data_IF_736535971258
#
_entry.id   IF_736535971258
#
_cell.length_a   1.000
_cell.length_b   1.000
_cell.length_c   1.000
_cell.angle_alpha   90.00
_cell.angle_beta   90.00
_cell.angle_gamma   90.00
#
_symmetry.space_group_name_H-M   'P 1'
#
loop_
_entity.id
_entity.type
_entity.pdbx_description
1 polymer ?
#
# COMPACT_ATOMS: atom_id res chain seq x y z
N UNK A 1 -23.36 3.23 -15.09
CA UNK A 1 -23.18 1.75 -14.95
C UNK A 1 -22.56 0.86 -13.78
N UNK A 2 -23.43 0.18 -13.34
CA UNK A 2 -23.20 -0.77 -11.95
C UNK A 2 -22.23 -2.16 -12.54
N UNK A 3 -20.87 -2.20 -11.75
CA UNK A 3 -20.57 -3.46 -11.98
C UNK A 3 -20.89 -4.70 -11.00
N UNK A 4 -22.01 -5.49 -12.00
CA UNK A 4 -22.35 -6.41 -11.05
C UNK A 4 -21.67 -7.49 -10.83
N UNK A 5 -20.10 -7.67 -11.51
CA UNK A 5 -19.54 -9.27 -10.44
C UNK A 5 -18.17 -7.86 -10.63
N UNK A 6 -17.37 -9.16 -9.86
CA UNK A 6 -15.90 -8.27 -9.15
C UNK A 6 -14.80 -9.68 -9.91
N UNK A 7 -13.90 -9.28 -10.61
CA UNK A 7 -12.81 -10.32 -11.05
C UNK A 7 -11.71 -10.34 -9.91
N UNK A 8 -11.59 -9.80 -9.01
CA UNK A 8 -10.47 -9.55 -7.98
C UNK A 8 -10.57 -10.65 -7.18
N UNK A 9 -11.44 -11.61 -6.40
CA UNK A 9 -11.60 -12.70 -6.38
C UNK A 9 -12.49 -13.59 -6.32
N UNK A 10 -12.29 -14.94 -6.29
CA UNK A 10 -12.97 -16.21 -6.44
C UNK A 10 -13.56 -16.38 -4.89
N UNK A 11 -13.20 -16.11 -4.23
CA UNK A 11 -14.07 -16.33 -2.93
C UNK A 11 -15.41 -15.55 -2.64
N UNK A 12 -16.03 -16.35 -2.53
CA UNK A 12 -17.58 -16.26 -2.14
C UNK A 12 -17.65 -15.22 -0.55
N UNK A 13 -16.90 -16.45 0.27
CA UNK A 13 -16.80 -15.31 1.64
C UNK A 13 -16.83 -13.97 1.69
N UNK A 14 -15.52 -13.92 1.14
CA UNK A 14 -15.09 -12.76 0.77
C UNK A 14 -16.42 -11.36 0.20
N UNK A 15 -16.58 -12.34 -1.42
CA UNK A 15 -17.39 -11.67 -1.58
C UNK A 15 -18.65 -11.07 -1.58
N UNK A 16 -19.31 -11.97 -0.31
CA UNK A 16 -20.53 -11.97 -0.06
C UNK A 16 -20.30 -10.66 1.38
N UNK A 17 -18.88 -10.80 2.05
CA UNK A 17 -18.73 -9.13 3.17
C UNK A 17 -18.53 -8.38 2.33
N UNK A 18 -17.86 -8.05 1.27
CA UNK A 18 -18.03 -6.95 0.34
C UNK A 18 -19.73 -6.49 0.28
N UNK A 19 -19.95 -7.40 -0.29
CA UNK A 19 -21.63 -6.80 -0.64
C UNK A 19 -22.23 -6.38 0.01
N UNK A 20 -22.36 -6.98 1.84
CA UNK A 20 -22.76 -6.52 2.83
C UNK A 20 -22.22 -5.22 3.22
N UNK A 21 -21.10 -5.06 3.53
CA UNK A 21 -20.69 -3.50 3.66
C UNK A 21 -20.84 -2.85 2.64
N UNK A 22 -20.54 -2.83 1.70
CA UNK A 22 -21.35 -2.31 0.36
C UNK A 22 -22.46 -1.75 0.74
N UNK A 23 -23.45 -2.52 0.77
CA UNK A 23 -24.60 -2.17 1.32
C UNK A 23 -25.74 -1.97 2.46
N UNK A 24 -24.44 -1.89 3.13
CA UNK A 24 -24.46 -1.63 4.81
C UNK A 24 -25.36 -2.35 5.52
N UNK A 25 -25.89 -3.72 5.32
CA UNK A 25 -26.62 -4.47 5.80
C UNK A 25 -26.67 -4.52 7.18
N UNK A 26 -27.65 -5.14 7.85
CA UNK A 26 -27.42 -5.40 9.13
C UNK A 26 -26.94 -5.85 10.01
N UNK A 27 -26.57 -7.14 9.05
CA UNK A 27 -25.77 -8.34 9.52
C UNK A 27 -24.28 -8.10 9.51
N UNK A 28 -23.87 -7.05 8.96
CA UNK A 28 -22.41 -7.00 9.34
C UNK A 28 -21.13 -7.49 10.48
N UNK A 29 -21.98 -6.80 11.12
CA UNK A 29 -21.42 -7.03 13.11
C UNK A 29 -21.43 -8.49 13.16
N UNK A 30 -21.88 -9.20 12.72
CA UNK A 30 -22.15 -10.71 13.00
C UNK A 30 -20.69 -11.32 12.06
N UNK A 31 -20.54 -11.10 11.05
CA UNK A 31 -19.46 -11.51 9.99
C UNK A 31 -17.95 -10.58 10.76
N UNK A 32 -17.99 -9.45 11.50
CA UNK A 32 -16.86 -8.64 11.78
C UNK A 32 -16.23 -8.90 13.31
N UNK A 33 -17.31 -9.87 13.94
CA UNK A 33 -17.36 -10.17 15.08
C UNK A 33 -15.92 -10.71 15.67
N UNK A 34 -15.17 -10.24 17.12
CA UNK A 34 -13.48 -10.64 17.26
C UNK A 34 -13.47 -11.83 17.23
N UNK A 35 -12.73 -12.28 17.21
CA UNK A 35 -12.08 -14.24 16.90
C UNK A 35 -13.11 -14.65 15.87
N UNK A 36 -13.91 -13.77 14.89
CA UNK A 36 -14.19 -14.63 13.85
C UNK A 36 -13.62 -14.95 12.65
N UNK A 37 -14.03 -15.13 11.47
CA UNK A 37 -12.97 -15.62 10.49
C UNK A 37 -12.53 -14.18 10.05
N UNK A 38 -12.87 -12.98 10.03
CA UNK A 38 -12.63 -11.53 9.54
C UNK A 38 -11.54 -10.34 10.60
N UNK A 39 -11.91 -11.11 11.73
CA UNK A 39 -11.32 -9.82 12.95
C UNK A 39 -10.88 -11.01 14.20
N UNK A 40 -9.64 -10.38 14.90
CA UNK A 40 -8.96 -10.28 15.37
C UNK A 40 -8.63 -9.14 16.65
N UNK A 41 -8.26 -9.47 17.98
CA UNK A 41 -7.47 -7.96 18.93
C UNK A 41 -6.72 -7.67 18.48
N UNK A 42 -6.17 -6.43 18.69
CA UNK A 42 -4.84 -6.22 18.27
C UNK A 42 -3.80 -6.76 19.23
N UNK A 43 -2.81 -8.01 18.82
CA UNK A 43 -2.33 -8.82 19.48
C UNK A 43 -0.86 -9.54 18.45
N UNK A 44 -0.37 -10.41 19.13
CA UNK A 44 1.30 -10.92 17.97
C UNK A 44 0.98 -11.48 16.80
N UNK A 45 0.00 -12.26 16.80
CA UNK A 45 -0.62 -11.88 15.22
C UNK A 45 -0.47 -11.28 14.07
N UNK A 46 -0.80 -9.63 14.44
CA UNK A 46 -0.20 -8.61 13.80
C UNK A 46 0.88 -8.95 12.58
N UNK A 47 1.75 -9.11 13.50
CA UNK A 47 3.55 -9.61 12.95
C UNK A 47 3.86 -10.54 12.70
N UNK A 48 2.95 -11.72 12.04
CA UNK A 48 2.89 -13.09 11.40
C UNK A 48 2.92 -12.34 10.18
N UNK A 49 3.65 -12.94 9.12
CA UNK A 49 3.52 -13.05 8.11
C UNK A 49 2.59 -14.09 7.17
N UNK A 50 1.94 -14.32 6.46
CA UNK A 50 1.22 -15.41 6.18
C UNK A 50 1.85 -15.62 4.43
N UNK A 51 2.06 -14.90 3.71
CA UNK A 51 2.53 -14.72 2.25
C UNK A 51 3.62 -13.81 1.89
N UNK A 52 3.99 -13.57 0.97
CA UNK A 52 4.97 -13.01 0.55
C UNK A 52 3.78 -11.77 -0.46
N UNK A 53 2.88 -12.24 -0.95
CA UNK A 53 1.99 -11.10 -1.55
C UNK A 53 1.04 -10.48 -0.17
N UNK A 54 1.49 -10.19 0.68
CA UNK A 54 0.79 -9.76 2.23
C UNK A 54 1.25 -8.35 2.54
N UNK A 55 -0.20 -7.03 2.50
CA UNK A 55 -0.07 -6.03 2.84
C UNK A 55 -0.62 -5.70 4.39
N UNK A 56 -0.09 -5.20 5.41
CA UNK A 56 -0.83 -4.20 6.21
C UNK A 56 -0.75 -3.00 5.93
N UNK A 57 -2.30 -2.67 6.08
CA UNK A 57 -2.95 -1.47 5.84
C UNK A 57 -3.19 -0.36 6.69
N UNK A 58 -2.42 0.44 7.35
CA UNK A 58 -2.52 1.64 8.21
C UNK A 58 -3.58 3.13 7.98
N UNK A 59 -3.50 3.72 9.37
CA UNK A 59 -4.16 4.56 8.89
C UNK A 59 -3.23 5.94 8.68
N UNK A 60 -2.30 5.62 9.94
CA UNK A 60 -1.92 6.58 10.33
C UNK A 60 0.03 6.52 9.97
N UNK A 61 1.25 7.48 9.81
CA UNK A 61 2.21 6.95 9.76
C UNK A 61 3.07 6.77 10.60
N UNK A 62 2.51 7.69 11.90
CA UNK A 62 2.92 7.27 13.18
C UNK A 62 2.43 6.80 14.12
N UNK A 63 3.24 6.85 15.25
CA UNK A 63 2.56 5.76 16.48
C UNK A 63 2.64 4.33 16.39
N UNK A 64 2.45 3.43 17.44
CA UNK A 64 2.78 2.05 17.53
C UNK A 64 2.22 1.23 16.22
N UNK A 65 1.55 1.39 15.76
CA UNK A 65 0.99 1.00 14.47
C UNK A 65 0.73 1.77 13.30
N UNK A 66 1.65 2.59 13.45
CA UNK A 66 1.95 3.41 12.14
C UNK A 66 2.99 2.82 11.02
N UNK A 67 2.64 3.52 9.73
CA UNK A 67 3.19 2.95 8.55
C UNK A 67 4.79 3.05 8.68
N UNK A 68 5.56 3.51 9.20
CA UNK A 68 7.18 3.63 9.83
C UNK A 68 7.25 2.85 10.81
N UNK A 69 6.68 2.46 11.65
CA UNK A 69 7.00 1.65 12.47
C UNK A 69 6.64 0.23 12.00
N UNK A 70 5.91 -0.38 11.35
CA UNK A 70 5.22 -1.40 10.72
C UNK A 70 6.46 -1.71 9.83
N UNK A 71 6.61 -0.62 8.65
CA UNK A 71 7.71 -1.07 7.76
C UNK A 71 9.23 -1.28 8.34
N UNK A 72 9.44 -0.66 9.76
CA UNK A 72 10.53 -0.89 10.14
C UNK A 72 10.60 -2.32 10.86
N UNK A 73 9.68 -2.60 11.37
CA UNK A 73 9.16 -3.99 12.23
C UNK A 73 9.73 -5.34 11.37
N UNK A 74 9.25 -5.28 10.03
CA UNK A 74 8.90 -6.25 8.90
C UNK A 74 10.54 -6.35 8.35
N UNK A 75 11.09 -4.76 8.49
CA UNK A 75 12.38 -4.50 7.03
C UNK A 75 13.46 -5.59 8.46
N UNK A 76 13.49 -5.18 9.26
CA UNK A 76 14.03 -5.80 10.84
C UNK A 76 14.04 -7.31 10.84
N UNK A 77 12.90 -7.92 10.48
CA UNK A 77 12.23 -9.13 10.69
C UNK A 77 12.80 -9.70 9.08
N UNK A 78 12.67 -9.17 8.33
CA UNK A 78 13.62 -9.70 7.00
C UNK A 78 14.93 -10.53 6.86
N UNK A 79 15.40 -11.57 7.37
CA UNK A 79 16.50 -11.91 7.12
C UNK A 79 17.06 -12.38 5.74
N UNK A 80 16.51 -12.31 4.74
CA UNK A 80 17.06 -12.46 2.92
C UNK A 80 18.35 -11.73 3.00
N UNK A 81 19.08 -10.70 3.59
CA UNK A 81 20.47 -10.13 3.08
C UNK A 81 20.44 -8.65 4.66
N UNK A 82 21.92 -8.58 4.36
CA UNK A 82 21.70 -6.89 5.61
C UNK A 82 21.85 -5.91 5.03
N UNK A 83 21.11 -5.35 5.95
CA UNK A 83 20.59 -3.57 6.11
C UNK A 83 21.70 -2.77 5.03
N UNK A 84 21.39 -2.02 3.71
CA UNK A 84 22.30 -1.56 3.20
C UNK A 84 22.01 -0.10 3.14
N UNK A 85 22.36 0.77 4.34
CA UNK A 85 22.19 2.55 4.52
C UNK A 85 22.26 2.81 3.41
N UNK A 86 21.30 3.94 2.97
CA UNK A 86 21.40 5.12 1.86
C UNK A 86 20.93 6.09 2.29
N UNK A 87 21.42 6.92 1.93
CA UNK A 87 20.64 8.83 3.03
C UNK A 87 19.94 8.27 4.72
N UNK A 88 18.95 8.70 4.60
CA UNK A 88 18.69 8.50 5.62
C UNK A 88 17.43 6.99 5.97
N UNK A 89 17.75 5.93 4.84
CA UNK A 89 17.19 5.07 4.63
C UNK A 89 17.91 4.11 4.46
N UNK A 90 17.69 2.33 5.54
CA UNK A 90 18.40 1.38 4.86
C UNK A 90 17.32 0.63 3.74
N UNK A 91 18.29 -0.89 3.42
CA UNK A 91 16.98 -1.23 2.00
C UNK A 91 18.12 -2.57 2.12
N UNK A 92 16.94 -3.67 2.04
CA UNK A 92 17.53 -5.14 2.32
C UNK A 92 16.82 -5.90 0.88
N UNK A 93 17.34 -6.52 0.44
CA UNK A 93 17.20 -7.93 -0.38
C UNK A 93 15.58 -8.58 -0.15
N UNK A 94 14.74 -8.76 -1.05
CA UNK A 94 13.48 -9.01 -0.59
C UNK A 94 12.53 -8.14 0.21
N UNK A 95 13.02 -6.83 0.49
CA UNK A 95 12.09 -6.17 0.86
C UNK A 95 10.91 -5.81 -0.42
N UNK A 96 9.60 -5.78 -0.37
CA UNK A 96 8.12 -5.26 -0.84
C UNK A 96 8.83 -3.31 -1.36
N UNK A 97 8.05 -3.34 -1.90
CA UNK A 97 8.52 -1.68 -2.45
C UNK A 97 6.90 -1.49 -3.57
N UNK A 98 7.05 -0.17 -3.24
CA UNK A 98 5.84 0.80 -3.82
C UNK A 98 6.78 1.78 -4.47
N UNK A 99 6.60 1.86 -6.09
CA UNK A 99 7.08 3.52 -6.44
C UNK A 99 6.61 4.66 -6.44
N UNK A 100 6.95 5.87 -5.90
CA UNK A 100 6.27 7.01 -5.05
C UNK A 100 6.62 8.42 -5.87
N UNK A 101 7.54 8.20 -7.05
CA UNK A 101 8.42 9.18 -7.95
C UNK A 101 7.80 8.68 -9.01
N UNK A 102 7.05 9.21 -9.91
CA UNK A 102 6.85 9.04 -11.57
C UNK A 102 7.40 10.11 -12.43
N UNK A 103 8.20 11.09 -12.13
CA UNK A 103 9.25 12.20 -12.87
C UNK A 103 10.42 11.80 -13.15
N UNK A 104 10.44 10.52 -12.40
CA UNK A 104 11.85 10.00 -12.91
C UNK A 104 12.41 9.25 -13.88
N UNK A 105 11.05 8.34 -14.16
CA UNK A 105 10.87 7.12 -14.68
C UNK A 105 9.57 7.23 -15.33
N UNK A 106 9.05 7.39 -16.38
CA UNK A 106 7.52 7.22 -17.17
C UNK A 106 6.85 5.95 -16.84
N UNK A 107 8.10 4.72 -17.02
CA UNK A 107 7.31 3.14 -16.96
C UNK A 107 6.90 3.19 -15.74
N UNK A 108 8.08 3.59 -14.31
CA UNK A 108 7.62 3.16 -13.13
C UNK A 108 6.78 4.24 -12.25
N UNK A 109 5.39 4.19 -12.65
CA UNK A 109 4.10 5.24 -12.22
C UNK A 109 4.20 4.69 -10.72
N UNK A 110 3.24 5.74 -10.09
CA UNK A 110 3.17 5.72 -8.33
C UNK A 110 2.31 3.83 -8.16
N UNK A 111 2.45 4.14 -6.94
CA UNK A 111 2.12 2.82 -6.67
C UNK A 111 2.62 1.37 -7.63
N UNK A 112 3.11 1.53 -8.46
CA UNK A 112 3.83 0.13 -8.69
C UNK A 112 4.37 -0.79 -7.66
N UNK A 113 4.18 -2.11 -7.84
CA UNK A 113 4.15 -2.99 -7.09
C UNK A 113 6.17 -3.61 -7.42
N UNK A 114 6.92 -3.38 -6.44
CA UNK A 114 8.27 -4.55 -7.27
C UNK A 114 8.44 -4.79 -5.81
N UNK A 115 9.61 -5.89 -5.86
CA UNK A 115 10.69 -6.04 -4.53
C UNK A 115 11.65 -5.75 -5.31
N UNK A 116 13.09 -5.47 -4.15
CA UNK A 116 14.47 -5.72 -4.36
C UNK A 116 14.71 -6.90 -4.14
N UNK A 117 15.70 -7.18 -5.22
CA UNK A 117 16.13 -8.73 -5.90
C UNK A 117 17.74 -8.47 -5.40
N UNK A 118 18.50 -7.31 -5.65
CA UNK A 118 19.78 -7.72 -5.29
C UNK A 118 19.91 -6.15 -5.37
N UNK A 119 21.37 -5.58 -4.52
CA UNK A 119 21.63 -3.89 -4.17
C UNK A 119 22.90 -3.95 -4.25
N UNK A 120 23.41 -3.01 -5.21
CA UNK A 120 24.91 -2.92 -4.45
C UNK A 120 25.31 -1.57 -4.77
N UNK A 121 26.20 -1.46 -3.95
CA UNK A 121 26.32 0.28 -3.19
C UNK A 121 28.10 0.40 -3.75
N UNK A 122 27.86 1.55 -4.28
CA UNK A 122 29.81 2.03 -5.04
C UNK A 122 29.66 3.26 -4.43
N UNK A 123 30.93 3.81 -4.49
CA UNK A 123 31.31 5.09 -4.02
C UNK A 123 30.28 5.98 -4.84
N UNK A 124 29.76 6.96 -4.21
CA UNK A 124 28.59 7.69 -4.69
C UNK A 124 27.45 7.49 -5.02
N UNK A 125 27.05 6.14 -5.53
CA UNK A 125 25.96 5.38 -5.81
C UNK A 125 25.44 4.50 -4.92
N UNK A 126 23.77 4.22 -5.44
CA UNK A 126 23.74 2.48 -5.20
C UNK A 126 22.76 2.21 -6.63
N UNK A 127 22.90 0.57 -6.58
CA UNK A 127 21.93 0.34 -7.43
C UNK A 127 21.40 -0.54 -6.79
N UNK A 128 19.72 -0.65 -7.33
CA UNK A 128 18.77 -1.71 -7.02
C UNK A 128 18.45 -2.27 -8.45
N UNK A 129 18.00 -3.67 -8.13
CA UNK A 129 17.78 -4.54 -9.06
C UNK A 129 16.10 -4.90 -8.95
N UNK A 130 15.43 -4.94 -9.11
CA UNK A 130 14.41 -5.29 -9.02
C UNK A 130 13.42 -5.77 -9.62
N UNK A 131 12.27 -6.58 -8.83
CA UNK A 131 11.31 -7.21 -9.52
C UNK A 131 10.15 -6.20 -9.75
N UNK A 132 9.40 -6.38 -10.78
CA UNK A 132 7.93 -4.93 -10.85
C UNK A 132 6.96 -5.85 -11.77
N UNK A 133 5.91 -5.54 -11.08
CA UNK A 133 4.18 -6.31 -11.68
C UNK A 133 4.21 -5.71 -13.19
N UNK A 134 5.03 -5.51 -13.54
CA UNK A 134 4.60 -4.95 -15.32
C UNK A 134 5.24 -5.74 -16.82
N UNK A 135 5.08 -5.86 -17.55
CA UNK A 135 5.90 -7.15 -18.77
C UNK A 135 6.67 -5.55 -19.09
N UNK A 136 7.48 -5.02 -19.11
CA UNK A 136 8.75 -4.40 -19.78
C UNK A 136 9.28 -5.18 -21.21
N UNK A 137 9.67 -4.52 -21.58
CA UNK A 137 10.41 -4.69 -23.06
C UNK A 137 11.66 -4.15 -22.73
N UNK A 138 13.08 -4.25 -23.24
CA UNK A 138 14.29 -4.11 -23.76
C UNK A 138 14.33 -2.67 -23.95
N UNK A 139 13.43 -1.94 -25.39
CA UNK A 139 14.15 -0.95 -25.85
C UNK A 139 13.09 0.54 -25.05
N UNK A 140 11.56 -0.17 -24.48
CA UNK A 140 10.96 0.40 -23.41
C UNK A 140 12.26 1.04 -22.25
N UNK A 141 12.66 -0.29 -21.63
CA UNK A 141 13.37 0.42 -20.47
C UNK A 141 14.55 1.25 -20.64
N UNK A 142 15.61 0.86 -22.29
CA UNK A 142 16.34 2.03 -22.53
C UNK A 142 16.01 3.33 -22.76
N UNK A 143 15.00 3.51 -22.80
CA UNK A 143 13.95 5.18 -23.68
C UNK A 143 14.32 5.26 -22.27
N UNK A 144 13.68 4.85 -21.20
CA UNK A 144 13.46 5.44 -19.65
C UNK A 144 14.89 5.61 -19.20
N UNK A 145 15.93 5.26 -19.55
CA UNK A 145 17.03 4.87 -19.22
C UNK A 145 16.90 3.95 -17.94
N UNK A 146 16.86 2.71 -18.02
CA UNK A 146 16.46 1.77 -17.02
C UNK A 146 16.95 0.57 -17.67
N UNK A 147 18.07 -0.43 -16.81
CA UNK A 147 18.70 -1.15 -17.58
C UNK A 147 17.78 -2.60 -17.67
N UNK A 148 17.23 -3.23 -18.41
CA UNK A 148 16.21 -4.77 -18.58
C UNK A 148 17.26 -5.83 -18.29
N UNK A 149 17.19 -6.70 -17.45
CA UNK A 149 17.52 -7.74 -16.92
C UNK A 149 16.92 -8.93 -17.61
N UNK A 150 15.58 -9.38 -17.44
CA UNK A 150 15.00 -10.32 -17.56
C UNK A 150 13.50 -9.95 -17.66
N UNK A 151 12.67 -10.65 -18.12
CA UNK A 151 10.83 -11.02 -18.25
C UNK A 151 10.96 -12.14 -16.78
N UNK A 152 10.26 -11.50 -16.24
CA UNK A 152 9.78 -12.61 -14.95
C UNK A 152 7.94 -13.23 -15.22
N UNK A 153 8.02 -14.59 -14.85
CA UNK A 153 6.43 -15.00 -14.81
C UNK A 153 5.47 -13.87 -14.46
N UNK A 154 5.73 -12.76 -13.71
CA UNK A 154 4.39 -12.05 -13.57
C UNK A 154 5.28 -9.99 -13.63
N UNK A 155 6.16 -10.08 -14.44
CA UNK A 155 6.52 -8.93 -14.53
C UNK A 155 7.63 -9.04 -15.17
N UNK A 156 8.91 -8.41 -15.02
CA UNK A 156 9.98 -7.74 -15.46
C UNK A 156 11.21 -7.13 -14.33
N UNK A 157 12.28 -7.98 -14.34
CA UNK A 157 13.42 -7.55 -13.82
C UNK A 157 14.43 -6.48 -14.21
N UNK A 158 14.02 -5.56 -13.07
CA UNK A 158 15.27 -4.24 -13.94
C UNK A 158 16.34 -4.18 -12.62
N UNK A 159 17.02 -2.96 -13.33
CA UNK A 159 18.14 -1.99 -12.42
C UNK A 159 18.59 -1.21 -12.76
N UNK A 160 18.46 -0.22 -11.94
CA UNK A 160 18.60 1.65 -11.56
C UNK A 160 19.77 1.64 -11.05
N UNK A 161 20.22 2.99 -10.95
CA UNK A 161 21.30 3.11 -9.82
C UNK A 161 21.02 4.63 -9.45
N UNK A 162 20.66 4.85 -7.85
CA UNK A 162 20.48 6.48 -7.46
C UNK A 162 22.12 6.87 -7.13
N UNK A 163 22.13 8.05 -7.20
CA UNK A 163 23.45 8.65 -6.80
C UNK A 163 23.42 9.38 -6.03
N UNK A 164 23.96 9.69 -4.67
CA UNK A 164 24.66 10.81 -4.03
C UNK A 164 24.54 12.19 -4.15
N UNK A 165 23.70 12.60 -3.77
CA UNK A 165 23.91 14.53 -3.76
C UNK A 165 24.50 14.98 -3.09
N UNK A 166 25.99 15.65 -4.27
CA UNK A 166 26.59 16.40 -3.95
C UNK A 166 25.89 17.92 -3.95
N UNK A 167 25.97 18.47 -2.83
CA UNK A 167 25.80 19.78 -1.90
C UNK A 167 26.92 20.64 -2.44
N UNK A 168 28.02 20.52 -2.60
CA UNK A 168 29.14 21.62 -3.57
C UNK A 168 28.60 22.03 -4.64
N UNK A 169 27.96 21.21 -5.55
CA UNK A 169 27.64 21.79 -6.87
C UNK A 169 26.07 22.43 -7.21
N UNK A 170 25.72 23.56 -6.10
CA UNK A 170 24.89 24.29 -5.80
C UNK A 170 25.43 26.12 -6.82
N UNK A 171 25.18 25.57 -7.79
CA UNK A 171 25.41 26.97 -8.68
C UNK A 171 24.18 26.74 -9.63
N UNK A 172 23.60 27.96 -10.67
CA UNK A 172 22.53 28.31 -10.99
C UNK A 172 21.72 27.40 -11.56
N UNK A 173 22.29 26.76 -12.26
CA UNK A 173 22.05 25.49 -13.15
C UNK A 173 22.00 23.79 -12.88
N UNK A 174 21.68 23.47 -11.42
CA UNK A 174 21.45 22.19 -11.15
C UNK A 174 20.54 21.55 -11.73
N UNK A 175 21.14 20.68 -13.22
CA UNK A 175 20.25 19.81 -13.31
C UNK A 175 18.88 19.28 -13.32
N UNK A 176 17.65 19.78 -13.13
CA UNK A 176 16.72 18.83 -13.01
C UNK A 176 16.68 17.42 -12.90
N UNK A 177 17.27 16.92 -13.80
CA UNK A 177 17.92 15.19 -14.18
C UNK A 177 18.58 14.90 -12.79
N UNK A 178 19.71 15.46 -12.05
CA UNK A 178 20.76 15.28 -11.20
C UNK A 178 19.89 14.92 -10.04
N UNK A 179 19.07 15.95 -9.50
CA UNK A 179 18.49 16.10 -8.15
C UNK A 179 17.43 14.58 -8.24
N UNK A 180 16.58 14.19 -9.59
CA UNK A 180 15.75 13.30 -9.73
C UNK A 180 16.27 11.84 -9.79
N UNK A 181 17.59 11.92 -10.12
CA UNK A 181 18.73 10.88 -9.92
C UNK A 181 19.01 10.50 -8.53
N UNK A 182 19.10 11.60 -7.91
CA UNK A 182 19.81 11.61 -5.93
C UNK A 182 18.57 10.96 -5.14
N UNK A 183 17.25 10.69 -5.99
CA UNK A 183 15.91 10.17 -5.02
C UNK A 183 15.48 8.80 -5.07
N UNK A 184 15.78 8.46 -3.99
CA UNK A 184 15.12 6.87 -4.28
C UNK A 184 13.33 6.45 -4.84
N UNK A 185 13.41 6.40 -6.13
CA UNK A 185 11.87 6.45 -6.54
C UNK A 185 10.89 5.51 -5.91
N UNK A 186 11.40 4.78 -4.97
CA UNK A 186 10.36 4.12 -4.31
C UNK A 186 10.57 4.27 -2.57
N UNK A 187 9.62 3.57 -1.90
CA UNK A 187 9.56 3.49 -0.48
C UNK A 187 9.16 2.01 -0.24
N UNK A 188 9.69 1.24 1.06
CA UNK A 188 8.82 -0.18 1.59
C UNK A 188 8.01 -0.30 1.58
N UNK A 189 7.10 -1.19 1.38
CA UNK A 189 5.52 -1.75 1.52
C UNK A 189 5.34 -2.74 2.06
N UNK A 190 6.40 -3.09 2.90
CA UNK A 190 5.56 -3.94 3.96
C UNK A 190 4.46 -3.63 4.92
N UNK A 191 3.65 -2.09 5.04
CA UNK A 191 3.15 -1.59 5.11
C UNK A 191 2.45 0.10 4.72
N UNK A 192 1.22 -0.38 4.10
CA UNK A 192 1.52 0.62 3.28
C UNK A 192 -0.40 1.59 4.14
N UNK A 193 -0.68 3.38 3.55
CA UNK A 193 -1.62 3.37 3.83
C UNK A 193 -2.93 3.12 3.00
N UNK A 194 -3.89 3.17 3.70
CA UNK A 194 -5.23 2.62 3.09
C UNK A 194 -5.18 3.23 1.50
N UNK A 195 -4.77 5.21 1.73
CA UNK A 195 -5.35 5.81 0.75
C UNK A 195 -3.76 5.31 -0.81
N UNK A 196 -3.05 4.77 -0.80
CA UNK A 196 -2.17 4.36 -1.24
C UNK A 196 -2.39 2.44 -1.95
N UNK A 197 -2.67 2.15 -1.23
CA UNK A 197 -3.52 1.02 -1.68
C UNK A 197 -4.91 0.45 -2.28
N UNK A 198 -5.44 1.91 -2.80
CA UNK A 198 -6.54 2.04 -3.89
C UNK A 198 -5.56 2.02 -5.39
N UNK A 199 -6.30 1.14 -6.42
CA UNK A 199 -5.98 0.51 -7.67
C UNK A 199 -5.38 -0.81 -7.25
N UNK A 200 -4.82 -0.88 -5.85
CA UNK A 200 -3.51 -2.69 -5.50
C UNK A 200 -4.55 -3.38 -5.31
N UNK A 201 -3.80 -4.82 -5.05
CA UNK A 201 -4.20 -6.10 -4.57
C UNK A 201 -3.69 -6.58 -4.27
N UNK A 202 -3.68 -7.71 -2.94
CA UNK A 202 -2.71 -8.56 -2.52
C UNK A 202 -3.51 -9.32 -2.46
N UNK A 203 -2.57 -10.56 -1.87
CA UNK A 203 -3.07 -12.12 -1.98
C UNK A 203 -3.46 -12.33 -0.56
N UNK A 204 -2.86 -11.43 0.47
CA UNK A 204 -3.58 -11.15 1.94
C UNK A 204 -3.00 -9.98 2.06
N UNK A 205 -4.39 -9.32 3.17
CA UNK A 205 -4.52 -7.85 3.86
C UNK A 205 -4.65 -7.95 5.36
N UNK A 206 -3.86 -7.07 5.81
CA UNK A 206 -4.21 -6.97 7.35
C UNK A 206 -4.60 -5.55 7.81
N UNK A 207 -5.25 -5.59 7.74
CA UNK A 207 -6.34 -3.79 8.78
C UNK A 207 -6.18 -3.57 9.72
N UNK A 208 -5.35 -2.50 10.35
CA UNK A 208 -4.92 -2.08 11.77
C UNK A 208 -5.85 -1.05 11.75
N UNK A 209 -6.58 -1.21 12.59
CA UNK A 209 -7.43 0.05 13.43
C UNK A 209 -7.88 0.05 14.75
N UNK A 210 -6.49 0.78 15.55
CA UNK A 210 -6.66 1.60 16.99
C UNK A 210 -7.46 1.84 17.01
N UNK A 211 -8.08 1.92 18.32
CA UNK A 211 -8.98 2.75 19.05
C UNK A 211 -8.86 4.65 18.52
N UNK A 212 -7.92 5.13 18.83
CA UNK A 212 -7.35 6.35 18.59
C UNK A 212 -7.55 6.91 17.05
N UNK A 213 -8.17 5.85 15.96
CA UNK A 213 -8.51 6.57 14.68
C UNK A 213 -10.19 5.55 14.40
N UNK A 214 -10.69 5.41 14.95
CA UNK A 214 -12.00 4.85 14.73
C UNK A 214 -12.53 6.17 14.29
N UNK A 215 -12.68 6.69 14.44
CA UNK A 215 -13.31 8.39 14.03
C UNK A 215 -12.80 8.43 12.55
N UNK A 216 -12.01 8.26 12.12
CA UNK A 216 -11.54 8.53 10.89
C UNK A 216 -11.42 7.06 9.93
N UNK A 217 -12.20 6.50 10.50
CA UNK A 217 -12.53 5.31 9.37
C UNK A 217 -14.02 5.51 9.26
N UNK A 218 -14.43 6.26 7.52
CA UNK A 218 -15.28 5.99 7.28
C UNK A 218 -15.85 4.87 6.31
N UNK A 219 -17.18 4.51 5.90
CA UNK A 219 -17.55 3.58 5.35
C UNK A 219 -16.68 3.36 4.09
N UNK A 220 -16.16 4.43 3.17
CA UNK A 220 -15.82 4.53 2.19
C UNK A 220 -13.78 3.88 2.32
N UNK A 221 -13.00 4.36 3.64
CA UNK A 221 -12.07 4.11 3.47
C UNK A 221 -12.26 2.36 3.92
N UNK A 222 -13.25 1.83 5.13
CA UNK A 222 -13.40 0.66 4.93
C UNK A 222 -13.69 0.16 4.20
N UNK A 223 -14.54 0.04 2.91
CA UNK A 223 -14.59 -0.65 2.42
C UNK A 223 -13.23 -0.33 1.21
N UNK A 224 -12.92 0.26 1.32
CA UNK A 224 -11.59 0.14 0.04
C UNK A 224 -10.31 -0.59 0.37
N UNK A 225 -10.24 -0.27 1.91
CA UNK A 225 -9.17 -1.12 2.80
C UNK A 225 -9.58 -2.95 2.28
N UNK A 226 -11.02 -3.47 2.73
CA UNK A 226 -11.21 -4.45 2.48
C UNK A 226 -10.99 -5.03 1.52
N UNK A 227 -11.36 -4.49 0.35
CA UNK A 227 -11.32 -4.93 -1.19
C UNK A 227 -10.14 -4.99 -1.98
N UNK A 228 -9.12 -4.47 -1.10
CA UNK A 228 -7.76 -5.14 -1.20
C UNK A 228 -6.95 -6.10 -1.43
N UNK A 229 -8.04 -7.10 -0.89
CA UNK A 229 -7.79 -9.01 -0.30
C UNK A 229 -8.37 -9.63 -1.33
N UNK A 230 -7.39 -10.80 -1.77
CA UNK A 230 -7.80 -11.47 -2.56
C UNK A 230 -8.20 -12.95 -2.37
N UNK A 231 -7.62 -13.41 -1.19
CA UNK A 231 -7.76 -14.38 -0.77
C UNK A 231 -7.74 -14.31 0.78
N UNK A 232 -6.89 -13.65 1.60
CA UNK A 232 -6.74 -13.41 2.86
C UNK A 232 -7.16 -12.02 3.26
N UNK A 233 -8.05 -11.92 4.18
CA UNK A 233 -8.33 -10.34 4.97
C UNK A 233 -8.51 -11.07 6.68
N UNK A 234 -7.68 -9.94 7.34
CA UNK A 234 -7.79 -9.70 8.62
C UNK A 234 -8.11 -8.49 9.32
N UNK A 235 -8.66 -8.16 10.11
CA UNK A 235 -8.84 -6.84 10.63
C UNK A 235 -8.50 -6.79 12.11
N UNK A 236 -7.87 -6.22 12.37
CA UNK A 236 -7.06 -6.02 13.57
C UNK A 236 -8.02 -4.95 14.41
N UNK A 237 -8.29 -4.93 15.21
CA UNK A 237 -9.39 -4.20 16.63
C UNK A 237 -9.94 -4.69 17.52
N UNK A 238 -10.35 -3.89 18.62
CA UNK A 238 -11.35 -4.11 19.96
C UNK A 238 -12.91 -4.12 19.23
N UNK A 239 -13.32 -4.91 20.23
CA UNK A 239 -14.91 -4.93 20.40
C UNK A 239 -15.30 -3.58 20.33
N UNK A 240 -14.88 -2.77 20.78
CA UNK A 240 -15.60 -1.61 21.04
C UNK A 240 -14.88 -0.50 19.84
N UNK A 241 -13.63 -0.71 19.17
CA UNK A 241 -13.59 -0.31 18.17
C UNK A 241 -14.54 -0.91 17.31
N UNK A 242 -14.67 -1.97 16.76
CA UNK A 242 -15.43 -2.55 15.69
C UNK A 242 -16.47 -1.83 15.43
N UNK A 243 -17.13 -1.83 17.00
CA UNK A 243 -19.06 -1.34 17.22
C UNK A 243 -18.89 0.25 16.43
N UNK A 244 -17.50 1.59 16.94
CA UNK A 244 -17.99 2.57 16.55
C UNK A 244 -17.73 2.84 15.14
N UNK A 245 -16.80 1.89 14.88
CA UNK A 245 -16.70 2.03 13.19
C UNK A 245 -17.70 1.59 12.70
N UNK A 246 -18.47 0.40 12.89
CA UNK A 246 -19.60 0.24 12.10
C UNK A 246 -20.63 1.04 12.05
N UNK A 247 -20.82 1.69 13.47
CA UNK A 247 -21.76 2.87 13.97
C UNK A 247 -21.82 3.92 13.07
N UNK A 248 -20.49 4.31 12.62
CA UNK A 248 -19.96 5.76 12.13
C UNK A 248 -20.51 5.20 10.39
N UNK A 249 -20.75 4.57 10.36
CA UNK A 249 -21.25 3.83 8.66
C UNK A 249 -22.66 4.62 8.52
N UNK A 250 -23.57 4.11 9.25
CA UNK A 250 -24.77 5.26 9.08
C UNK A 250 -24.95 6.44 9.26
N UNK A 251 -24.02 7.00 10.27
CA UNK A 251 -23.54 8.68 10.31
C UNK A 251 -23.28 8.82 9.18
N UNK A 252 -22.43 8.72 8.28
CA UNK A 252 -21.82 9.38 6.97
C UNK A 252 -22.88 9.10 6.03
N UNK A 253 -23.95 8.14 5.98
CA UNK A 253 -24.87 8.31 5.41
C UNK A 253 -25.81 9.08 5.19
N UNK A 254 -26.60 9.70 6.74
CA UNK A 254 -27.38 10.61 6.54
C UNK A 254 -26.50 12.24 6.46
N UNK A 255 -25.66 12.01 6.99
CA UNK A 255 -24.70 13.77 6.33
C UNK A 255 -24.65 13.48 4.57
N UNK A 256 -24.28 12.44 4.01
CA UNK A 256 -24.42 12.63 2.62
C UNK A 256 -25.85 12.64 1.95
N UNK A 257 -27.05 11.93 2.51
CA UNK A 257 -28.42 12.71 2.05
C UNK A 257 -29.08 13.73 2.91
N UNK A 258 -28.01 14.86 3.47
CA UNK A 258 -28.92 15.94 4.17
C UNK A 258 -27.74 17.15 3.13
N UNK A 259 -26.48 16.63 3.02
CA UNK A 259 -25.49 17.52 1.63
C UNK A 259 -26.30 17.30 0.65
N UNK A 260 -27.20 16.07 0.32
CA UNK A 260 -27.50 16.53 -1.22
C UNK A 260 -28.75 17.04 -1.46
N UNK A 261 -29.80 16.95 -0.21
CA UNK A 261 -31.02 18.01 -0.06
C UNK A 261 -30.94 19.18 -0.16
N UNK A 262 -29.64 19.84 0.57
CA UNK A 262 -29.04 21.30 0.49
C UNK A 262 -28.35 21.47 -0.69
N UNK A 263 -27.98 21.18 -1.71
CA UNK A 263 -27.64 20.75 -3.15
C UNK A 263 -28.71 20.95 -3.67
N UNK A 264 -29.37 20.05 -3.93
CA UNK A 264 -30.79 20.63 -4.81
C UNK A 264 -31.78 21.70 -4.21
N UNK A 265 -32.09 21.34 -3.40
CA UNK A 265 -32.29 23.01 -2.50
C UNK A 265 -32.01 24.25 -3.16
N UNK A 266 -30.63 24.41 -3.10
CA UNK A 266 -29.12 25.42 -3.62
C UNK A 266 -29.66 25.56 -5.65
N UNK A 267 -30.11 24.74 -5.84
CA UNK A 267 -29.86 24.81 -7.20
C UNK A 267 -28.51 24.52 -7.79
N UNK A 268 -27.82 23.92 -7.40
CA UNK A 268 -26.25 23.63 -7.36
C UNK A 268 -26.31 21.99 -8.05
N UNK A 269 -26.20 21.88 -9.02
CA UNK A 269 -25.96 20.84 -10.03
C UNK A 269 -25.15 20.11 -10.32
#
# INVERSE_FOLDING_TARGET
VELLSTWRTQDQALISLWNEVRTRADMITEKLVINGPYSEDIGPNVFKRECEDEVILCLNYDGKFGLNNMNNYFQAANTKGEAIPWAEWSYKVGDPILFNDSKRFDLLYNNLKGRIVDIEKHSGSISFTVDVEIPLTELMCKRDGIEFIESIENGTRIRFAVYEYDESKKGEDLDENLRLKSVVPFQLAYAVSIHKAQGLEYDSVKVIIPSNNAEKITHGIFYTAITRAKTNLKIYWSSETMHDVVKGFATDESKRKSLEIVKTKLGKN
#
